data_IF_328071751312
#
_entry.id   IF_328071751312
#
_cell.length_a   1.000
_cell.length_b   1.000
_cell.length_c   1.000
_cell.angle_alpha   90.00
_cell.angle_beta   90.00
_cell.angle_gamma   90.00
#
_symmetry.space_group_name_H-M   'P 1'
#
loop_
_entity.id
_entity.type
_entity.pdbx_description
1 polymer ?
#
# COMPACT_ATOMS: atom_id res chain seq x y z
N UNK A 1 21.27 -65.64 19.04
CA UNK A 1 20.43 -64.67 18.65
C UNK A 1 20.91 -63.91 18.59
N UNK A 2 21.48 -62.54 17.76
CA UNK A 2 22.33 -61.84 17.82
C UNK A 2 21.40 -60.13 17.28
N UNK A 3 21.05 -59.25 18.33
CA UNK A 3 20.09 -58.27 18.34
C UNK A 3 21.16 -57.16 17.40
N UNK A 4 20.69 -57.19 16.22
CA UNK A 4 21.44 -55.76 15.24
C UNK A 4 20.91 -54.27 16.01
N UNK A 5 21.75 -53.70 16.35
CA UNK A 5 21.66 -52.35 16.81
C UNK A 5 21.56 -51.10 15.03
N UNK A 6 19.92 -50.77 14.74
CA UNK A 6 20.23 -49.62 13.57
C UNK A 6 20.33 -48.52 14.32
N UNK A 7 21.75 -47.84 14.13
CA UNK A 7 21.74 -46.60 13.75
C UNK A 7 20.83 -45.68 13.17
N UNK A 8 20.10 -45.13 14.10
CA UNK A 8 19.51 -44.12 13.30
C UNK A 8 20.67 -42.22 13.52
N UNK A 9 20.71 -42.23 11.74
CA UNK A 9 21.07 -41.10 11.55
C UNK A 9 20.73 -39.90 12.05
N UNK A 10 21.51 -38.55 12.46
CA UNK A 10 20.61 -37.58 13.36
C UNK A 10 21.02 -36.55 11.78
N UNK A 11 19.64 -35.70 11.69
CA UNK A 11 19.39 -34.72 11.12
C UNK A 11 20.56 -33.92 10.88
N UNK A 12 20.98 -33.58 9.72
CA UNK A 12 22.02 -32.61 9.17
C UNK A 12 21.61 -31.04 9.73
N UNK A 13 22.41 -30.05 10.80
CA UNK A 13 22.22 -29.24 10.96
C UNK A 13 22.40 -27.89 10.04
N UNK A 14 21.29 -27.63 9.13
CA UNK A 14 21.64 -26.37 8.08
C UNK A 14 22.03 -25.41 8.75
N UNK A 15 23.14 -24.65 7.99
CA UNK A 15 24.27 -24.10 9.03
C UNK A 15 23.10 -22.59 8.57
N UNK A 16 23.22 -21.69 9.96
CA UNK A 16 22.44 -20.28 9.97
C UNK A 16 23.42 -19.76 8.90
N UNK A 17 22.47 -18.66 8.23
CA UNK A 17 23.41 -17.70 7.21
C UNK A 17 23.96 -16.35 8.28
N UNK A 18 25.66 -16.57 8.12
CA UNK A 18 26.10 -15.08 8.95
C UNK A 18 25.60 -13.81 8.72
N UNK A 19 25.55 -13.84 9.96
CA UNK A 19 25.17 -12.15 9.86
C UNK A 19 25.61 -11.30 9.01
N UNK A 20 27.05 -11.64 8.62
CA UNK A 20 27.80 -10.39 7.65
C UNK A 20 27.41 -10.84 6.25
N UNK A 21 26.81 -12.09 5.96
CA UNK A 21 26.06 -12.49 4.56
C UNK A 21 25.04 -11.73 4.76
N UNK A 22 24.15 -11.20 5.53
CA UNK A 22 22.88 -10.70 5.67
C UNK A 22 23.04 -9.09 5.32
N UNK A 23 24.12 -8.71 6.05
CA UNK A 23 24.50 -7.50 6.08
C UNK A 23 24.78 -6.74 4.45
N UNK A 24 25.47 -7.83 3.53
CA UNK A 24 26.25 -7.76 2.25
C UNK A 24 24.94 -7.63 1.47
N UNK A 25 24.12 -8.70 1.65
CA UNK A 25 22.46 -9.11 1.05
C UNK A 25 21.87 -7.09 0.77
N UNK A 26 21.55 -6.61 2.04
CA UNK A 26 20.50 -5.57 2.28
C UNK A 26 21.55 -4.41 1.77
N UNK A 27 22.85 -4.73 1.67
CA UNK A 27 23.47 -3.30 1.06
C UNK A 27 23.38 -3.27 -0.32
N UNK A 28 23.28 -4.59 -0.81
CA UNK A 28 23.30 -4.90 -2.80
C UNK A 28 22.00 -4.87 -3.05
N UNK A 29 20.78 -5.16 -2.46
CA UNK A 29 19.20 -4.80 -2.69
C UNK A 29 19.21 -3.67 -2.83
N UNK A 30 19.92 -2.65 -1.32
CA UNK A 30 19.64 -1.52 -1.47
C UNK A 30 19.89 -0.26 -2.61
N UNK A 31 21.29 -0.85 -3.07
CA UNK A 31 22.03 -0.10 -4.10
C UNK A 31 20.92 -0.53 -5.77
N UNK A 32 20.62 -1.53 -5.81
CA UNK A 32 19.97 -2.05 -6.59
C UNK A 32 18.77 -1.26 -7.05
N UNK A 33 18.13 -0.79 -5.96
CA UNK A 33 16.42 -0.37 -5.81
C UNK A 33 16.82 1.29 -6.69
N UNK A 34 17.97 1.85 -5.83
CA UNK A 34 18.52 3.14 -5.99
C UNK A 34 19.11 3.24 -7.50
N UNK A 35 19.66 2.44 -7.59
CA UNK A 35 20.16 2.23 -9.40
C UNK A 35 18.87 2.32 -10.15
N UNK A 36 17.76 1.39 -10.04
CA UNK A 36 16.65 1.73 -10.94
C UNK A 36 15.92 2.36 -10.91
N UNK A 37 15.93 3.58 -9.51
CA UNK A 37 15.32 5.11 -9.30
C UNK A 37 15.77 5.68 -10.31
N UNK A 38 17.29 6.13 -10.38
CA UNK A 38 18.02 7.04 -11.33
C UNK A 38 18.12 6.79 -12.70
N UNK A 39 17.87 5.38 -12.84
CA UNK A 39 17.77 4.90 -14.37
C UNK A 39 16.73 5.22 -14.93
N UNK A 40 15.55 5.43 -13.94
CA UNK A 40 14.08 5.63 -14.48
C UNK A 40 13.94 7.29 -14.70
N UNK A 41 14.58 7.50 -14.18
CA UNK A 41 14.91 9.66 -14.36
C UNK A 41 16.00 10.07 -15.20
N UNK A 42 16.70 9.07 -15.83
CA UNK A 42 17.32 10.09 -16.59
C UNK A 42 16.84 9.39 -18.24
N UNK A 43 15.76 8.35 -17.73
CA UNK A 43 15.33 8.34 -19.32
C UNK A 43 14.01 9.34 -20.14
N UNK A 44 13.38 9.70 -18.38
CA UNK A 44 12.47 10.95 -18.93
C UNK A 44 13.00 12.15 -19.32
N UNK A 45 13.81 12.88 -18.71
CA UNK A 45 14.72 13.67 -19.33
C UNK A 45 15.25 13.83 -20.50
N UNK A 46 15.54 12.90 -21.25
CA UNK A 46 16.04 12.64 -22.42
C UNK A 46 14.84 12.78 -23.63
N UNK A 47 13.52 12.74 -23.06
CA UNK A 47 12.70 12.66 -24.39
C UNK A 47 11.89 13.89 -24.23
N UNK A 48 12.38 15.20 -23.55
CA UNK A 48 11.52 16.73 -23.64
C UNK A 48 12.45 17.43 -23.58
N UNK A 49 14.26 17.36 -24.19
CA UNK A 49 15.11 18.20 -24.48
C UNK A 49 14.94 18.54 -26.19
N UNK A 50 14.14 19.68 -26.32
CA UNK A 50 14.26 20.35 -27.84
C UNK A 50 14.42 21.59 -27.16
N UNK A 51 15.54 21.79 -27.63
CA UNK A 51 16.67 23.26 -27.81
C UNK A 51 15.96 24.14 -28.72
N UNK A 52 15.50 25.17 -28.24
CA UNK A 52 15.45 26.57 -28.83
C UNK A 52 15.59 28.01 -27.83
N UNK A 53 16.61 28.10 -28.59
CA UNK A 53 16.98 29.49 -27.78
C UNK A 53 16.08 30.87 -28.07
N UNK A 54 15.82 31.41 -27.00
CA UNK A 54 15.11 32.51 -26.71
C UNK A 54 15.09 33.37 -26.44
N UNK A 55 16.27 34.71 -26.29
CA UNK A 55 16.50 35.15 -25.02
C UNK A 55 15.06 36.10 -24.18
N UNK A 56 15.31 36.05 -23.47
CA UNK A 56 13.94 36.92 -22.16
C UNK A 56 14.58 38.70 -22.06
N UNK A 57 14.24 39.18 -22.18
CA UNK A 57 14.44 40.46 -21.91
C UNK A 57 13.92 40.49 -20.54
N UNK A 58 14.57 41.82 -20.21
CA UNK A 58 14.07 41.93 -18.71
C UNK A 58 12.76 43.13 -18.54
N UNK A 59 11.77 42.59 -17.97
CA UNK A 59 10.61 43.51 -17.52
C UNK A 59 10.52 44.02 -15.90
N UNK A 60 11.03 45.53 -15.88
CA UNK A 60 11.18 46.08 -14.92
C UNK A 60 9.55 45.96 -13.66
N UNK A 61 9.76 46.05 -12.76
CA UNK A 61 8.08 45.83 -12.06
C UNK A 61 7.46 47.54 -11.87
N UNK A 62 6.31 47.19 -12.82
CA UNK A 62 5.57 48.44 -12.51
C UNK A 62 4.52 48.32 -11.81
N UNK A 63 4.71 49.44 -10.33
CA UNK A 63 4.17 49.43 -9.13
C UNK A 63 2.83 50.30 -9.73
N UNK A 64 1.47 49.76 -9.55
CA UNK A 64 0.46 50.43 -9.64
C UNK A 64 -0.15 50.62 -8.27
N UNK A 65 0.12 52.03 -7.98
CA UNK A 65 -0.90 52.33 -6.40
C UNK A 65 -3.01 52.36 -7.37
N UNK A 66 -3.29 51.26 -6.48
CA UNK A 66 -4.78 51.00 -6.46
C UNK A 66 -5.48 51.96 -5.62
N UNK A 67 -5.84 52.96 -5.97
CA UNK A 67 -6.96 54.03 -4.81
C UNK A 67 -8.29 53.06 -4.46
N UNK A 68 -8.34 52.45 -3.25
CA UNK A 68 -9.03 51.91 -2.40
C UNK A 68 -10.66 52.70 -2.63
N UNK A 69 -11.60 52.46 -3.52
CA UNK A 69 -12.97 52.85 -3.40
C UNK A 69 -13.91 51.76 -2.53
N UNK A 70 -14.03 52.01 -1.28
CA UNK A 70 -15.07 50.92 -0.60
C UNK A 70 -16.24 50.43 -1.26
N UNK A 71 -16.26 49.66 -1.63
CA UNK A 71 -17.68 49.15 -1.74
C UNK A 71 -17.93 47.33 -1.15
N UNK A 72 -18.70 46.88 -0.96
CA UNK A 72 -18.50 45.52 -0.26
C UNK A 72 -19.12 44.90 -1.50
N UNK A 73 -18.00 43.59 -2.48
CA UNK A 73 -18.17 43.03 -3.50
C UNK A 73 -18.86 41.66 -2.43
N UNK A 74 -19.79 41.83 -2.81
CA UNK A 74 -20.06 40.17 -1.97
C UNK A 74 -20.30 39.29 -2.95
N UNK A 75 -18.94 38.26 -2.52
CA UNK A 75 -19.19 37.64 -3.48
C UNK A 75 -19.93 36.54 -3.93
N UNK A 76 -20.57 35.85 -4.65
CA UNK A 76 -22.02 34.74 -5.06
C UNK A 76 -21.16 33.53 -3.64
N UNK A 77 -22.02 32.46 -3.01
CA UNK A 77 -21.58 31.80 -2.05
C UNK A 77 -21.05 30.66 -3.74
N UNK A 78 -20.11 30.06 -3.56
CA UNK A 78 -19.11 29.65 -4.16
C UNK A 78 -20.13 27.89 -3.74
N UNK A 79 -21.40 27.51 -4.54
CA UNK A 79 -22.11 26.19 -3.94
C UNK A 79 -20.90 25.04 -4.78
N UNK A 80 -20.37 24.09 -3.93
CA UNK A 80 -19.26 23.15 -3.92
C UNK A 80 -20.50 22.12 -3.73
N UNK A 81 -21.36 22.10 -5.29
CA UNK A 81 -21.54 20.77 -5.40
C UNK A 81 -20.57 19.58 -5.41
N UNK A 82 -21.22 18.75 -4.10
CA UNK A 82 -20.36 17.67 -3.81
C UNK A 82 -20.87 16.91 -5.33
N UNK A 83 -20.01 15.68 -5.35
CA UNK A 83 -20.51 15.10 -6.94
C UNK A 83 -21.47 14.48 -6.46
N UNK A 84 -22.13 13.67 -7.24
CA UNK A 84 -23.59 13.15 -7.38
C UNK A 84 -22.59 11.72 -7.13
N UNK A 85 -23.26 11.02 -6.02
CA UNK A 85 -22.81 9.74 -5.13
C UNK A 85 -23.37 8.91 -6.51
N UNK A 86 -22.22 8.06 -6.99
CA UNK A 86 -22.43 7.07 -8.14
C UNK A 86 -23.26 6.12 -7.94
N UNK A 87 -24.18 5.62 -8.81
CA UNK A 87 -25.22 4.79 -8.09
C UNK A 87 -24.62 3.42 -8.57
N UNK A 88 -25.03 2.02 -7.60
CA UNK A 88 -25.02 0.43 -8.11
C UNK A 88 -25.14 0.61 -8.58
N UNK A 89 -24.39 -0.08 -9.59
CA UNK A 89 -24.66 -1.21 -10.65
C UNK A 89 -24.39 -2.21 -10.96
N UNK A 90 -25.17 -3.39 -11.19
CA UNK A 90 -24.79 -4.90 -11.18
C UNK A 90 -23.85 -4.98 -12.28
N UNK A 91 -22.15 -5.18 -11.95
CA UNK A 91 -21.35 -5.40 -13.13
C UNK A 91 -21.48 -5.95 -13.49
N UNK A 92 -21.11 -5.91 -15.44
CA UNK A 92 -21.11 -6.52 -16.44
C UNK A 92 -20.05 -6.06 -17.52
N UNK A 93 -19.87 -6.96 -18.37
CA UNK A 93 -18.37 -7.05 -19.90
C UNK A 93 -19.04 -5.92 -20.31
N UNK A 94 -20.58 -5.42 -20.09
CA UNK A 94 -20.88 -3.54 -21.03
C UNK A 94 -20.25 -2.76 -19.75
N UNK A 95 -20.67 -3.19 -18.41
CA UNK A 95 -20.32 -1.45 -17.75
C UNK A 95 -19.64 -2.34 -16.94
N UNK A 96 -18.57 -2.58 -16.67
CA UNK A 96 -17.61 -3.38 -15.98
C UNK A 96 -17.54 -2.25 -14.24
N UNK A 97 -17.16 -3.34 -12.96
CA UNK A 97 -16.94 -2.30 -12.28
C UNK A 97 -15.33 -2.04 -12.07
N UNK A 98 -15.21 -0.53 -11.52
CA UNK A 98 -14.28 0.18 -11.87
C UNK A 98 -13.32 -0.37 -10.21
N UNK A 99 -11.87 -0.90 -10.49
CA UNK A 99 -11.61 -0.99 -9.39
C UNK A 99 -9.77 -0.23 -8.75
N UNK A 100 -9.91 0.39 -7.87
CA UNK A 100 -8.66 0.98 -7.71
C UNK A 100 -7.57 0.09 -6.71
N UNK A 101 -5.92 -0.12 -6.94
CA UNK A 101 -5.34 -0.55 -6.01
C UNK A 101 -4.87 0.54 -6.00
N UNK A 102 -4.21 1.35 -4.56
CA UNK A 102 -3.38 2.24 -3.49
C UNK A 102 -2.78 1.46 -2.89
N UNK A 103 -1.43 1.85 -2.50
CA UNK A 103 -0.79 1.80 -1.82
C UNK A 103 1.08 1.89 -1.92
N UNK A 104 1.57 1.68 -1.00
CA UNK A 104 3.34 1.55 -1.33
C UNK A 104 3.64 -0.01 -1.82
N UNK A 105 4.93 -0.26 -1.65
CA UNK A 105 5.43 -1.53 -2.17
C UNK A 105 5.31 -2.49 -2.03
N UNK A 106 4.17 -3.04 -1.23
CA UNK A 106 3.17 -4.25 -1.20
C UNK A 106 2.33 -3.99 -2.00
N UNK A 107 1.40 -2.72 -2.31
CA UNK A 107 0.28 -2.49 -3.69
C UNK A 107 1.16 -3.19 -5.11
N UNK A 108 2.66 -2.95 -5.02
CA UNK A 108 2.99 -2.34 -6.31
C UNK A 108 3.74 -4.54 -6.43
N UNK A 109 3.57 -5.31 -5.40
CA UNK A 109 3.83 -6.82 -5.23
C UNK A 109 2.64 -7.59 -5.85
N UNK A 110 1.60 -7.38 -4.99
CA UNK A 110 0.45 -8.30 -5.02
C UNK A 110 -0.28 -7.85 -6.45
N UNK A 111 0.10 -6.18 -6.71
CA UNK A 111 -0.85 -5.49 -7.38
C UNK A 111 -1.47 -6.05 -8.96
N UNK A 112 0.00 -6.09 -9.48
CA UNK A 112 -0.30 -6.61 -10.84
C UNK A 112 -0.70 -8.03 -11.22
N UNK A 113 -0.79 -8.87 -10.09
CA UNK A 113 -0.97 -10.69 -9.79
C UNK A 113 -2.82 -10.46 -9.82
N UNK A 114 -2.60 -9.70 -8.64
CA UNK A 114 -4.55 -9.20 -8.79
C UNK A 114 -4.94 -8.85 -9.73
N UNK A 115 -4.60 -7.32 -10.64
CA UNK A 115 -4.98 -7.09 -11.80
C UNK A 115 -5.14 -8.01 -12.88
N UNK A 116 -4.13 -9.45 -13.20
CA UNK A 116 -4.61 -9.83 -14.23
C UNK A 116 -5.55 -11.10 -13.67
N UNK A 117 -5.68 -11.44 -12.49
CA UNK A 117 -6.68 -12.35 -11.61
C UNK A 117 -8.12 -11.71 -12.21
N UNK A 118 -8.66 -10.10 -11.94
CA UNK A 118 -9.58 -10.03 -12.17
C UNK A 118 -9.76 -9.27 -13.39
N UNK A 119 -9.02 -8.73 -14.57
CA UNK A 119 -9.52 -8.46 -15.38
C UNK A 119 -9.77 -9.61 -16.21
N UNK A 120 -9.45 -11.01 -15.83
CA UNK A 120 -9.99 -12.35 -16.36
C UNK A 120 -11.20 -12.38 -15.92
N UNK A 121 -11.76 -12.18 -14.88
CA UNK A 121 -13.55 -11.87 -15.33
C UNK A 121 -14.50 -11.19 -15.90
N UNK A 122 -13.64 -10.35 -16.67
CA UNK A 122 -14.39 -9.79 -17.90
C UNK A 122 -15.63 -8.52 -17.55
N UNK A 123 -15.49 -8.26 -16.33
CA UNK A 123 -16.52 -7.49 -15.65
C UNK A 123 -15.85 -6.55 -14.84
N UNK A 124 -14.38 -6.57 -14.60
CA UNK A 124 -14.07 -5.45 -13.86
C UNK A 124 -12.71 -4.97 -14.46
N UNK A 125 -12.65 -3.60 -14.38
CA UNK A 125 -11.52 -2.48 -14.83
C UNK A 125 -10.84 -2.24 -13.87
N UNK A 126 -9.26 -2.66 -13.87
CA UNK A 126 -8.48 -2.52 -12.39
C UNK A 126 -7.57 -1.47 -12.96
N UNK A 127 -7.27 -0.27 -12.05
CA UNK A 127 -6.28 0.57 -12.09
C UNK A 127 -5.52 0.61 -10.70
N UNK A 128 -3.98 0.39 -11.06
CA UNK A 128 -3.35 0.07 -10.19
C UNK A 128 -2.06 1.22 -10.22
N UNK A 129 -2.18 2.06 -8.71
CA UNK A 129 -1.45 2.79 -8.48
C UNK A 129 -0.87 3.24 -6.99
N UNK A 130 0.81 3.06 -7.16
CA UNK A 130 1.22 3.08 -6.06
C UNK A 130 2.75 3.55 -5.91
N UNK A 131 3.30 3.58 -5.18
CA UNK A 131 4.47 4.81 -4.43
C UNK A 131 5.60 3.77 -3.91
N UNK A 132 6.26 3.13 -4.49
CA UNK A 132 7.41 2.62 -3.34
C UNK A 132 8.07 3.76 -2.61
N UNK A 133 8.67 2.78 -1.14
CA UNK A 133 8.98 3.57 -0.08
C UNK A 133 8.24 4.51 0.66
N UNK A 134 6.71 4.68 0.49
CA UNK A 134 5.67 5.76 1.03
C UNK A 134 4.93 4.94 1.88
N UNK A 135 4.27 5.55 2.38
CA UNK A 135 3.19 5.28 3.39
C UNK A 135 2.35 6.78 4.00
N UNK A 136 1.76 6.13 5.18
CA UNK A 136 0.98 7.18 5.83
C UNK A 136 2.05 7.97 6.78
N UNK A 137 2.62 7.57 7.44
CA UNK A 137 4.30 8.05 8.60
C UNK A 137 4.63 9.38 8.00
N UNK A 138 4.92 9.33 6.29
CA UNK A 138 5.90 10.19 5.94
C UNK A 138 5.08 11.22 4.60
N UNK A 139 4.01 11.76 5.17
CA UNK A 139 3.49 12.37 3.66
C UNK A 139 4.19 13.52 3.36
N UNK A 140 5.70 14.06 4.08
CA UNK A 140 6.51 15.03 3.68
C UNK A 140 7.36 14.27 2.07
N UNK A 141 7.64 13.10 2.19
CA UNK A 141 7.92 11.82 1.53
C UNK A 141 7.04 12.07 0.13
N UNK A 142 5.81 12.07 0.87
CA UNK A 142 4.78 11.19 -0.21
C UNK A 142 3.55 11.31 0.32
N UNK A 143 2.79 12.82 -0.82
CA UNK A 143 0.91 12.95 0.49
C UNK A 143 0.07 12.17 -0.18
N UNK A 144 -0.21 11.07 0.46
CA UNK A 144 -1.04 10.07 0.17
C UNK A 144 -2.26 10.41 -0.04
N UNK A 145 -3.00 11.70 1.19
CA UNK A 145 -3.84 12.14 1.60
C UNK A 145 -4.11 13.19 0.14
N UNK A 146 -3.07 14.03 0.05
CA UNK A 146 -3.84 14.82 -1.58
C UNK A 146 -3.60 14.08 -2.46
N UNK A 147 -2.91 12.81 -3.06
CA UNK A 147 -2.85 11.70 -3.87
C UNK A 147 -4.23 11.14 -4.47
N UNK A 148 -4.56 10.54 -2.71
CA UNK A 148 -6.20 10.37 -3.25
C UNK A 148 -7.12 10.99 -3.78
N UNK A 149 -6.99 12.11 -3.19
CA UNK A 149 -7.87 13.16 -3.66
C UNK A 149 -8.03 13.25 -5.30
N UNK A 150 -7.14 13.50 -5.35
CA UNK A 150 -6.96 13.80 -7.37
C UNK A 150 -7.19 12.25 -8.03
N UNK A 151 -6.58 11.22 -7.77
CA UNK A 151 -6.46 9.81 -8.43
C UNK A 151 -8.17 9.17 -8.22
N UNK A 152 -8.83 9.73 -6.71
CA UNK A 152 -10.02 8.44 -7.06
C UNK A 152 -10.97 9.52 -7.60
N UNK A 153 -10.72 10.53 -8.16
CA UNK A 153 -12.38 11.39 -8.51
C UNK A 153 -12.14 10.93 -9.97
N UNK A 154 -10.91 10.79 -10.49
CA UNK A 154 -10.52 10.43 -12.19
C UNK A 154 -10.73 9.08 -12.24
N UNK A 155 -10.78 8.17 -11.36
CA UNK A 155 -10.81 6.91 -12.01
C UNK A 155 -12.71 6.55 -11.29
N UNK A 156 -13.04 7.24 -10.27
CA UNK A 156 -14.28 6.66 -10.02
C UNK A 156 -14.54 5.30 -9.81
N UNK A 157 -14.10 4.61 -9.03
CA UNK A 157 -13.53 3.37 -8.05
C UNK A 157 -14.81 2.66 -7.57
N UNK A 158 -15.58 1.99 -8.21
CA UNK A 158 -16.15 0.93 -6.70
C UNK A 158 -16.43 0.57 -6.72
N UNK A 159 -14.81 -0.21 -5.90
CA UNK A 159 -14.26 -0.97 -5.02
C UNK A 159 -12.95 -0.25 -5.02
N UNK A 160 -12.27 0.24 -4.07
CA UNK A 160 -10.87 0.68 -3.30
C UNK A 160 -10.14 -0.73 -3.01
N UNK A 161 -8.64 -1.18 -3.34
CA UNK A 161 -8.15 -2.25 -2.33
C UNK A 161 -7.03 -1.00 -1.96
N UNK A 162 -6.73 -0.69 -0.71
CA UNK A 162 -5.60 0.09 0.14
C UNK A 162 -4.49 -1.25 1.14
N UNK A 163 -3.40 -0.60 0.64
CA UNK A 163 -2.08 -1.26 1.56
C UNK A 163 -1.29 -0.08 1.97
N UNK A 164 -1.09 0.09 3.14
CA UNK A 164 -0.12 0.71 3.71
C UNK A 164 0.41 0.13 4.57
N UNK A 165 1.78 0.51 5.27
CA UNK A 165 2.41 0.11 6.31
C UNK A 165 4.11 -0.60 6.14
N UNK A 166 4.12 -0.93 5.41
CA UNK A 166 5.80 -1.62 5.04
C UNK A 166 6.77 -0.45 5.22
N UNK A 167 6.31 0.92 5.38
CA UNK A 167 7.01 1.59 5.80
C UNK A 167 6.76 2.51 7.28
N UNK A 168 5.59 2.18 7.54
CA UNK A 168 4.58 3.26 8.12
C UNK A 168 5.69 2.68 10.24
N UNK A 169 6.57 1.77 10.54
CA UNK A 169 6.55 1.70 11.47
C UNK A 169 7.95 2.36 12.28
N UNK A 170 7.98 3.53 11.78
CA UNK A 170 8.73 4.38 12.14
C UNK A 170 8.27 5.88 12.75
N UNK A 171 9.03 6.94 13.26
CA UNK A 171 8.24 8.00 13.42
C UNK A 171 7.45 8.98 12.49
N UNK A 172 6.46 9.65 13.11
CA UNK A 172 5.31 10.49 11.98
C UNK A 172 6.08 11.55 12.05
N UNK A 173 5.70 12.13 10.36
CA UNK A 173 6.68 13.15 10.18
C UNK A 173 5.02 14.22 9.77
N UNK A 174 5.07 15.57 9.71
CA UNK A 174 4.19 16.19 8.96
C UNK A 174 4.69 16.58 7.63
N UNK A 175 3.41 17.47 6.68
CA UNK A 175 4.36 17.94 5.27
C UNK A 175 4.82 18.92 5.33
N UNK A 176 5.28 19.69 6.43
CA UNK A 176 6.34 20.75 6.80
C UNK A 176 7.77 20.06 7.12
N UNK A 177 7.91 18.77 6.96
CA UNK A 177 8.75 17.83 7.42
C UNK A 177 9.39 17.63 9.28
N UNK A 178 8.35 18.87 10.12
CA UNK A 178 7.95 18.82 11.47
C UNK A 178 7.91 17.12 12.38
N UNK A 179 7.75 16.69 13.04
CA UNK A 179 7.69 15.63 13.88
C UNK A 179 6.26 15.67 14.44
N UNK A 180 5.21 15.27 14.29
CA UNK A 180 4.08 14.74 14.71
C UNK A 180 4.49 13.84 15.91
N UNK A 181 5.23 13.01 15.61
CA UNK A 181 6.05 11.69 16.95
C UNK A 181 7.06 11.60 16.26
N UNK A 182 8.12 11.79 17.08
CA UNK A 182 9.65 11.78 16.61
C UNK A 182 9.65 10.46 16.92
N UNK A 183 10.07 9.47 17.67
CA UNK A 183 10.24 7.98 18.14
C UNK A 183 9.46 7.21 17.11
N UNK A 184 10.43 5.76 16.95
CA UNK A 184 9.34 4.53 16.49
C UNK A 184 8.31 4.32 17.55
N UNK A 185 6.78 3.27 16.72
CA UNK A 185 6.43 2.85 17.72
C UNK A 185 6.49 1.94 18.51
N UNK A 186 5.87 1.15 19.58
CA UNK A 186 6.24 0.60 20.83
C UNK A 186 5.09 0.07 21.23
N UNK A 187 4.63 -1.03 22.39
CA UNK A 187 3.78 -1.31 22.58
C UNK A 187 2.92 -0.87 23.78
N UNK A 188 3.45 0.55 24.32
CA UNK A 188 3.06 1.10 25.39
C UNK A 188 2.89 2.48 24.71
N UNK A 189 2.74 3.17 23.67
CA UNK A 189 3.20 4.80 23.00
C UNK A 189 1.54 4.48 22.15
N UNK A 190 1.16 5.58 23.30
CA UNK A 190 -0.31 5.92 23.20
C UNK A 190 -0.44 6.77 22.16
N UNK A 191 0.69 7.73 22.30
CA UNK A 191 1.12 9.00 21.48
C UNK A 191 1.09 8.85 19.90
N UNK A 192 1.89 7.49 19.82
CA UNK A 192 2.32 7.24 18.66
C UNK A 192 1.06 6.43 17.41
N UNK A 193 0.12 5.87 18.45
CA UNK A 193 -0.99 4.62 18.27
C UNK A 193 -1.94 5.45 17.69
N UNK A 194 -2.54 6.47 18.30
CA UNK A 194 -3.70 7.93 18.70
C UNK A 194 -3.48 8.90 16.67
N UNK A 195 -2.19 9.08 16.63
CA UNK A 195 -1.95 9.79 15.32
C UNK A 195 -1.79 9.08 14.49
N UNK A 196 -1.22 7.56 14.40
CA UNK A 196 -0.87 6.96 13.12
C UNK A 196 -2.73 6.45 12.96
N UNK A 197 -3.21 6.00 13.79
CA UNK A 197 -5.14 5.78 13.99
C UNK A 197 -5.86 6.82 13.37
N UNK A 198 -5.32 7.85 13.65
CA UNK A 198 -6.34 8.74 12.87
C UNK A 198 -5.76 9.11 11.30
N UNK A 199 -4.43 9.27 11.05
CA UNK A 199 -4.12 8.90 9.80
C UNK A 199 -4.86 7.63 8.67
N UNK A 200 -4.31 6.52 9.13
CA UNK A 200 -5.28 5.36 8.85
C UNK A 200 -6.85 6.00 8.87
N UNK A 201 -7.46 5.94 9.71
CA UNK A 201 -9.10 6.50 9.53
C UNK A 201 -9.53 7.43 8.71
N UNK A 202 -8.42 8.34 8.76
CA UNK A 202 -8.92 9.35 7.95
C UNK A 202 -9.00 8.96 6.50
N UNK A 203 -7.35 8.35 5.66
CA UNK A 203 -7.78 7.04 4.39
C UNK A 203 -8.71 6.08 4.48
N UNK A 204 -9.49 5.50 5.48
CA UNK A 204 -10.46 4.42 5.20
C UNK A 204 -11.45 5.04 5.04
N UNK A 205 -11.48 6.45 5.55
CA UNK A 205 -13.14 7.18 5.26
C UNK A 205 -13.20 7.91 4.09
N UNK A 206 -12.32 8.40 3.61
CA UNK A 206 -12.20 9.01 2.40
C UNK A 206 -12.31 8.01 1.21
N UNK A 207 -11.48 7.00 1.60
CA UNK A 207 -11.74 5.83 0.53
C UNK A 207 -12.79 4.79 0.46
N UNK A 208 -13.82 4.93 1.51
CA UNK A 208 -15.21 4.23 1.55
C UNK A 208 -16.16 4.93 1.52
N UNK A 209 -16.17 6.35 1.06
CA UNK A 209 -17.13 6.67 1.32
C UNK A 209 -17.69 7.16 0.18
N UNK A 210 -19.13 7.51 0.43
CA UNK A 210 -20.34 7.32 -1.00
C UNK A 210 -20.80 5.48 -1.03
N UNK A 211 -20.94 5.34 -2.40
CA UNK A 211 -21.31 3.57 -2.23
C UNK A 211 -19.71 2.66 -2.98
N UNK A 212 -18.27 3.60 -2.55
CA UNK A 212 -17.21 2.92 -2.54
C UNK A 212 -17.42 1.72 -1.39
N UNK A 213 -17.03 0.70 -1.94
CA UNK A 213 -15.99 -0.72 -1.03
C UNK A 213 -15.02 -0.40 -0.70
N UNK A 214 -14.47 -0.41 0.44
CA UNK A 214 -12.61 -0.62 0.64
C UNK A 214 -12.75 -2.24 1.28
N UNK A 215 -11.63 -2.44 0.45
CA UNK A 215 -10.82 -4.02 0.93
C UNK A 215 -9.32 -3.04 1.69
N UNK A 216 -9.07 -3.39 2.87
CA UNK A 216 -7.44 -2.90 3.21
C UNK A 216 -7.12 -4.00 3.61
N UNK A 217 -5.74 -3.86 2.93
CA UNK A 217 -4.59 -5.18 2.51
C UNK A 217 -3.80 -5.14 4.09
N UNK A 218 -3.39 -5.81 5.00
CA UNK A 218 -2.47 -5.35 5.98
C UNK A 218 -1.44 -5.87 5.38
N UNK A 219 -0.31 -6.01 6.43
CA UNK A 219 0.79 -5.70 6.21
C UNK A 219 1.41 -7.16 6.27
N UNK A 220 2.65 -7.97 5.98
CA UNK A 220 3.14 -8.92 6.67
C UNK A 220 3.94 -8.84 8.12
N UNK A 221 5.00 -9.91 8.58
CA UNK A 221 5.72 -9.93 9.79
C UNK A 221 7.25 -9.60 9.27
N UNK A 222 8.28 -9.33 9.57
CA UNK A 222 9.18 -9.37 9.11
C UNK A 222 10.51 -10.55 10.26
N UNK A 223 11.41 -10.77 9.19
CA UNK A 223 12.43 -11.84 9.62
C UNK A 223 13.43 -11.12 10.70
N UNK A 224 13.34 -9.94 11.25
CA UNK A 224 13.79 -9.48 12.17
C UNK A 224 12.37 -9.45 13.34
N UNK A 225 13.37 -9.41 14.60
CA UNK A 225 12.34 -9.56 15.32
C UNK A 225 11.93 -8.27 16.06
N UNK A 226 12.77 -7.48 16.29
CA UNK A 226 13.05 -5.52 16.23
C UNK A 226 12.03 -4.79 15.24
N UNK A 227 12.04 -5.57 14.13
CA UNK A 227 10.97 -4.67 12.81
C UNK A 227 9.16 -4.95 13.28
N UNK A 228 9.34 -6.07 13.25
CA UNK A 228 8.45 -7.38 13.61
C UNK A 228 7.49 -6.57 14.69
N UNK A 229 8.52 -6.22 15.94
CA UNK A 229 7.57 -5.89 16.89
C UNK A 229 7.19 -4.12 16.56
N UNK A 230 7.84 -3.75 15.46
CA UNK A 230 7.07 -2.49 15.43
C UNK A 230 5.68 -2.55 14.43
N UNK A 231 6.19 -3.50 13.65
CA UNK A 231 5.32 -3.76 12.55
C UNK A 231 3.85 -4.01 13.04
N UNK A 232 4.24 -4.95 14.03
CA UNK A 232 3.14 -5.49 15.10
C UNK A 232 2.29 -4.69 15.71
N UNK A 233 2.49 -3.35 16.06
CA UNK A 233 2.13 -2.71 16.79
C UNK A 233 0.88 -1.38 15.89
N UNK A 234 1.56 -1.47 14.95
CA UNK A 234 0.51 -1.25 13.58
C UNK A 234 0.34 -1.44 12.74
N UNK A 235 0.03 -2.95 12.82
CA UNK A 235 -1.09 -3.92 12.43
C UNK A 235 -2.05 -3.84 13.32
N UNK A 236 -1.88 -3.96 14.73
CA UNK A 236 -2.82 -4.12 15.78
C UNK A 236 -3.93 -2.40 15.91
N UNK A 237 -3.49 -1.66 15.50
CA UNK A 237 -3.97 0.68 15.26
C UNK A 237 -4.60 -0.20 14.04
N UNK A 238 -4.27 -0.64 12.52
CA UNK A 238 -5.38 -0.59 11.31
C UNK A 238 -6.27 -1.78 11.85
N UNK A 239 -5.61 -2.66 12.19
CA UNK A 239 -7.39 -3.70 12.76
C UNK A 239 -8.21 -2.95 13.53
N UNK A 240 -7.52 -2.03 14.73
CA UNK A 240 -8.64 -1.35 15.02
C UNK A 240 -9.58 -0.46 14.58
N UNK A 241 -8.90 -0.01 13.82
CA UNK A 241 -9.70 1.10 13.02
C UNK A 241 -9.77 0.78 11.93
N UNK A 242 -10.04 -0.30 11.38
CA UNK A 242 -10.63 -1.19 10.70
C UNK A 242 -12.35 -1.80 10.92
N UNK A 243 -11.63 -1.97 12.33
CA UNK A 243 -13.12 -2.94 13.16
C UNK A 243 -13.99 -1.98 13.34
N UNK A 244 -14.14 0.05 13.14
CA UNK A 244 -14.49 0.84 13.79
C UNK A 244 -15.76 1.52 12.86
N UNK A 245 -15.12 0.89 11.11
CA UNK A 245 -15.52 0.79 9.82
C UNK A 245 -16.48 -0.27 9.46
N UNK A 246 -17.96 -0.76 9.42
CA UNK A 246 -18.49 -1.58 8.75
C UNK A 246 -18.36 -1.63 6.94
N UNK A 247 -17.94 -0.73 6.50
CA UNK A 247 -17.19 -0.76 5.01
C UNK A 247 -16.24 -1.27 4.35
N UNK A 248 -15.47 -1.53 5.77
CA UNK A 248 -14.05 -1.75 5.31
C UNK A 248 -14.02 -3.17 5.61
N UNK A 249 -13.65 -4.39 4.71
CA UNK A 249 -12.91 -5.60 4.51
C UNK A 249 -11.41 -5.60 4.45
N UNK A 250 -11.41 -5.91 6.35
CA UNK A 250 -9.85 -6.06 6.26
C UNK A 250 -9.26 -7.99 6.17
N UNK A 251 -8.27 -8.06 5.16
CA UNK A 251 -7.09 -8.69 4.62
C UNK A 251 -6.31 -9.26 5.57
N UNK A 252 -5.91 -10.28 6.23
CA UNK A 252 -5.38 -10.72 7.17
C UNK A 252 -3.60 -11.07 7.14
N UNK A 253 -2.87 -10.28 6.48
CA UNK A 253 -2.25 -10.59 5.89
C UNK A 253 -0.62 -11.07 6.76
N UNK A 254 -1.30 -10.82 8.07
CA UNK A 254 -0.28 -11.23 8.92
C UNK A 254 -0.51 -12.77 9.51
N UNK A 255 -1.66 -12.55 9.70
CA UNK A 255 -2.00 -14.13 10.01
C UNK A 255 -2.06 -15.20 8.19
N UNK A 256 -1.82 -14.29 7.70
CA UNK A 256 -1.66 -15.44 6.02
C UNK A 256 -0.33 -15.96 5.76
N UNK A 257 0.31 -14.91 6.00
CA UNK A 257 1.72 -15.52 5.55
C UNK A 257 2.92 -15.73 7.44
N UNK A 258 2.07 -15.71 8.59
CA UNK A 258 2.61 -15.73 9.85
C UNK A 258 2.89 -17.90 9.86
N UNK A 259 3.69 -17.98 10.49
CA UNK A 259 3.94 -19.56 10.85
C UNK A 259 3.02 -19.86 11.75
N UNK A 260 3.21 -21.27 12.27
CA UNK A 260 2.48 -21.53 13.41
C UNK A 260 1.86 -20.91 14.55
N UNK A 261 3.29 -20.61 15.14
CA UNK A 261 3.78 -19.80 16.01
C UNK A 261 3.22 -18.46 16.31
N UNK A 262 2.47 -17.59 15.06
CA UNK A 262 2.39 -16.47 14.70
C UNK A 262 3.49 -15.36 14.15
N UNK A 263 4.65 -16.45 14.21
CA UNK A 263 6.42 -15.52 13.55
C UNK A 263 6.38 -15.40 12.49
N UNK A 264 7.47 -15.38 11.97
CA UNK A 264 7.91 -15.10 10.01
C UNK A 264 8.16 -16.46 9.87
N UNK A 265 7.63 -16.62 8.79
CA UNK A 265 7.75 -17.71 8.47
C UNK A 265 8.15 -17.74 6.19
N UNK A 266 9.42 -18.66 5.92
CA UNK A 266 9.73 -18.87 4.88
C UNK A 266 8.59 -19.19 3.79
N UNK A 267 8.05 -20.62 4.47
CA UNK A 267 7.31 -21.10 3.68
C UNK A 267 5.44 -21.25 3.82
N UNK A 268 4.71 -21.66 3.05
CA UNK A 268 3.41 -21.20 3.62
C UNK A 268 2.73 -22.48 2.26
N UNK A 269 1.42 -22.55 2.70
CA UNK A 269 0.61 -23.48 1.89
C UNK A 269 0.30 -22.86 0.69
N UNK A 270 0.57 -23.27 -0.44
CA UNK A 270 -0.07 -22.62 -2.00
C UNK A 270 -1.82 -23.46 -1.52
N UNK A 271 -3.13 -22.44 -2.00
CA UNK A 271 -4.09 -23.06 -1.56
C UNK A 271 -4.24 -23.95 -2.94
N UNK A 272 -3.61 -23.21 -4.18
CA UNK A 272 -4.09 -24.06 -5.58
C UNK A 272 -3.52 -25.31 -5.54
N UNK A 273 -2.47 -25.97 -4.42
CA UNK A 273 -2.14 -27.20 -5.14
C UNK A 273 -1.21 -27.68 -3.61
N UNK A 274 -1.90 -27.09 -2.62
CA UNK A 274 -1.60 -27.56 -1.19
C UNK A 274 -0.12 -27.65 -0.97
N UNK A 275 1.03 -27.66 -1.81
CA UNK A 275 2.03 -27.75 -2.02
C UNK A 275 2.65 -26.27 -0.78
N UNK A 276 4.03 -27.05 -0.11
CA UNK A 276 4.92 -25.38 0.60
C UNK A 276 5.57 -24.89 -0.54
N UNK A 277 5.42 -23.63 -0.51
CA UNK A 277 5.85 -22.94 -1.15
C UNK A 277 6.68 -21.82 -0.53
N UNK A 278 8.19 -21.21 -1.19
CA UNK A 278 8.65 -20.44 0.04
C UNK A 278 8.40 -18.95 -0.73
N UNK A 279 7.30 -18.06 0.36
CA UNK A 279 6.64 -16.60 -0.08
C UNK A 279 7.13 -15.79 0.17
N UNK A 280 8.90 -15.66 0.70
CA UNK A 280 8.89 -14.45 1.03
C UNK A 280 10.50 -13.90 -0.05
N UNK A 281 10.77 -12.60 -0.35
CA UNK A 281 12.20 -11.58 -0.57
C UNK A 281 12.67 -11.85 -0.06
N UNK A 282 14.28 -11.57 -0.53
CA UNK A 282 15.34 -12.23 0.09
C UNK A 282 15.92 -10.80 1.49
N UNK A 283 14.98 -10.02 1.31
CA UNK A 283 14.85 -8.93 2.23
C UNK A 283 14.48 -8.71 3.85
N UNK A 284 13.27 -10.35 3.44
CA UNK A 284 12.80 -10.86 4.74
C UNK A 284 11.74 -9.96 5.05
N UNK A 285 11.11 -9.26 4.54
CA UNK A 285 9.62 -8.41 4.45
C UNK A 285 8.77 -8.68 3.16
N UNK A 286 9.24 -8.36 1.99
CA UNK A 286 8.29 -8.09 1.28
C UNK A 286 7.96 -10.34 0.67
N UNK A 287 7.09 -9.88 0.02
CA UNK A 287 6.37 -11.33 -0.71
C UNK A 287 7.35 -11.37 -1.77
N UNK A 288 7.65 -12.59 -2.12
CA UNK A 288 8.04 -13.15 -3.36
C UNK A 288 6.89 -13.43 -4.78
N UNK A 289 7.10 -14.09 -5.52
CA UNK A 289 5.97 -13.99 -6.44
C UNK A 289 5.13 -14.99 -5.91
N UNK A 290 5.33 -16.06 -5.43
CA UNK A 290 4.35 -16.77 -4.92
C UNK A 290 3.36 -16.62 -3.93
N UNK A 291 4.57 -15.75 -2.56
CA UNK A 291 3.89 -15.60 -1.90
C UNK A 291 2.59 -13.86 -2.55
N UNK A 292 2.92 -13.11 -3.54
CA UNK A 292 2.05 -12.33 -3.97
C UNK A 292 0.96 -13.03 -5.15
N UNK A 293 0.94 -14.20 -5.63
CA UNK A 293 -0.13 -14.76 -5.88
C UNK A 293 -0.98 -15.36 -4.93
N UNK A 294 -0.57 -15.84 -4.20
CA UNK A 294 -0.99 -16.43 -3.13
C UNK A 294 -2.20 -15.28 -2.08
N UNK A 295 -1.49 -13.87 -1.98
CA UNK A 295 -2.32 -12.92 -1.61
C UNK A 295 -2.96 -12.49 -2.68
N UNK A 296 -2.99 -12.33 -3.57
CA UNK A 296 -3.82 -11.71 -4.84
C UNK A 296 -5.02 -12.74 -5.02
N UNK A 297 -5.14 -14.05 -4.66
CA UNK A 297 -6.05 -14.85 -4.66
C UNK A 297 -6.65 -14.47 -3.52
N UNK A 298 -6.34 -14.67 -2.32
CA UNK A 298 -7.03 -14.02 -1.15
C UNK A 298 -7.92 -12.82 -1.16
N UNK A 299 -7.69 -11.94 -1.98
CA UNK A 299 -7.83 -10.20 -2.39
C UNK A 299 -8.94 -10.98 -3.20
N UNK A 300 -8.98 -11.46 -4.19
CA UNK A 300 -10.01 -11.49 -5.63
C UNK A 300 -11.22 -12.20 -4.79
N UNK A 301 -11.01 -13.06 -3.96
CA UNK A 301 -12.15 -13.32 -3.18
C UNK A 301 -12.94 -12.93 -2.50
N UNK A 302 -12.00 -11.81 -2.01
CA UNK A 302 -13.51 -10.92 -1.38
C UNK A 302 -13.84 -9.96 -2.24
N UNK A 303 -12.84 -9.38 -3.28
CA UNK A 303 -13.58 -8.83 -5.08
C UNK A 303 -14.41 -9.03 -5.03
N UNK A 304 -14.26 -10.77 -5.63
CA UNK A 304 -16.14 -11.07 -5.71
C UNK A 304 -17.03 -11.37 -4.82
N UNK A 305 -16.67 -11.60 -3.25
CA UNK A 305 -17.60 -11.09 -2.77
C UNK A 305 -18.80 -9.95 -2.37
N UNK A 306 -17.74 -8.79 -2.95
CA UNK A 306 -18.66 -7.39 -3.19
C UNK A 306 -19.08 -7.88 -4.41
N UNK A 307 -18.48 -7.70 -5.42
CA UNK A 307 -19.35 -8.04 -6.75
C UNK A 307 -20.17 -8.71 -6.86
N UNK A 308 -20.50 -9.68 -6.40
CA UNK A 308 -22.00 -10.13 -5.94
C UNK A 308 -23.03 -9.64 -5.28
N UNK A 309 -22.40 -9.50 -4.17
CA UNK A 309 -23.46 -8.00 -3.13
C UNK A 309 -23.96 -6.99 -4.12
N UNK A 310 -22.87 -6.57 -5.07
CA UNK A 310 -23.79 -5.65 -6.50
C UNK A 310 -24.58 -6.48 -7.18
N UNK A 311 -24.95 -7.62 -7.37
CA UNK A 311 -25.45 -8.25 -8.85
C UNK A 311 -25.09 -8.87 -9.32
N UNK A 312 -23.71 -8.84 -9.51
CA UNK A 312 -23.09 -9.93 -10.48
C UNK A 312 -22.72 -11.53 -10.40
N UNK A 313 -23.32 -11.82 -12.04
CA UNK A 313 -23.12 -13.37 -12.00
C UNK A 313 -21.54 -13.44 -11.92
N UNK A 314 -21.08 -14.11 -10.89
CA UNK A 314 -20.32 -14.66 -11.14
C UNK A 314 -19.38 -15.53 -9.70
#
# INVERSE_FOLDING_TARGET
>A
MSMSQGHRAAPASRGRVSQRTYQVRRLVVGAFILALGVGAFSVITSVFGGDDGGQVAAVEPVINTVVTDGSPTTLPPTTTTEPPVKEVVAPSAADPAELLILGDSDAGTFGPYLKSLLDGYGIVTTELDYKVSSGLARPDFFDWPAHMREVVPQVNPDIVIATFGGNDAQGLRNLDESWAVEREPSADDTEWREEYGRRVGDAMDYLSDGNRSLIWVGIPNDDNPEVTARLKVQDEVVRAEAAKRPKVVFIDTWKRFSGINGGWAEFRVDPRDGQGKDVRADDGFHLNQNGAEILAIDIAEAVKTDLRARGAAI
#
